data_IF_871517235399
#
_entry.id   IF_871517235399
#
_cell.length_a   1.000
_cell.length_b   1.000
_cell.length_c   1.000
_cell.angle_alpha   90.00
_cell.angle_beta   90.00
_cell.angle_gamma   90.00
#
_symmetry.space_group_name_H-M   'P 1'
#
loop_
_entity.id
_entity.type
_entity.pdbx_description
1 polymer ?
#
# COMPACT_ATOMS: atom_id res chain seq x y z
N UNK A 1 11.21 38.58 -15.46
CA UNK A 1 11.98 37.18 -15.24
C UNK A 1 12.49 36.58 -13.57
N UNK A 2 12.97 38.10 -13.02
CA UNK A 2 13.38 37.64 -11.68
C UNK A 2 12.30 37.18 -10.46
N UNK A 3 11.01 37.98 -11.04
CA UNK A 3 9.84 37.67 -10.17
C UNK A 3 9.48 36.27 -9.86
N UNK A 4 9.42 35.75 -11.02
CA UNK A 4 9.34 34.16 -11.35
C UNK A 4 10.42 33.02 -10.52
N UNK A 5 11.15 33.90 -10.89
CA UNK A 5 12.47 32.91 -9.93
C UNK A 5 12.54 32.81 -8.53
N UNK A 6 12.30 33.85 -8.08
CA UNK A 6 12.10 34.36 -6.77
C UNK A 6 10.80 33.45 -6.20
N UNK A 7 9.54 33.67 -6.85
CA UNK A 7 8.30 32.61 -6.57
C UNK A 7 8.68 31.07 -6.58
N UNK A 8 9.33 31.00 -7.49
CA UNK A 8 9.41 29.51 -7.25
C UNK A 8 10.38 29.08 -6.25
N UNK A 9 11.56 29.47 -5.85
CA UNK A 9 12.74 29.34 -4.99
C UNK A 9 11.76 29.60 -3.46
N UNK A 10 10.83 29.85 -3.44
CA UNK A 10 10.27 30.63 -2.09
C UNK A 10 9.53 29.38 -2.19
N UNK A 11 8.60 28.90 -3.16
CA UNK A 11 7.77 27.97 -3.16
C UNK A 11 8.42 26.29 -2.48
N UNK A 12 9.91 26.34 -3.47
CA UNK A 12 10.49 25.25 -2.84
C UNK A 12 11.22 25.46 -1.48
N UNK A 13 11.46 26.22 -1.30
CA UNK A 13 11.72 26.42 0.65
C UNK A 13 10.86 26.31 1.23
N UNK A 14 9.55 26.71 1.23
CA UNK A 14 8.54 26.35 1.79
C UNK A 14 8.00 24.88 1.93
N UNK A 15 8.17 24.17 0.53
CA UNK A 15 8.50 22.70 0.88
C UNK A 15 9.42 22.24 1.45
N UNK A 16 9.88 22.23 1.52
CA UNK A 16 11.49 22.01 2.05
C UNK A 16 11.31 22.14 3.72
N UNK A 17 11.01 23.14 3.97
CA UNK A 17 10.63 23.68 5.02
C UNK A 17 9.93 22.44 6.06
N UNK A 18 8.56 22.45 5.28
CA UNK A 18 7.53 21.51 5.81
C UNK A 18 8.00 19.92 5.45
N UNK A 19 8.66 19.21 4.94
CA UNK A 19 8.90 18.45 4.94
C UNK A 19 9.82 18.06 5.88
N UNK A 20 10.93 18.92 6.51
CA UNK A 20 12.04 18.77 7.68
C UNK A 20 10.80 18.70 8.55
N UNK A 21 9.93 19.63 8.67
CA UNK A 21 9.01 19.48 10.39
C UNK A 21 8.50 18.44 10.35
N UNK A 22 7.80 17.90 9.14
CA UNK A 22 7.17 16.47 9.15
C UNK A 22 8.01 15.35 9.76
N UNK A 23 9.22 15.22 8.98
CA UNK A 23 10.09 14.59 9.41
C UNK A 23 10.58 14.69 11.51
N UNK A 24 10.80 15.84 11.63
CA UNK A 24 11.18 16.04 12.95
C UNK A 24 9.94 15.30 13.59
N UNK A 25 8.72 15.36 13.35
CA UNK A 25 7.49 15.05 14.42
C UNK A 25 7.63 13.80 14.00
N UNK A 26 7.65 12.76 12.73
CA UNK A 26 8.19 11.24 12.89
C UNK A 26 8.72 11.32 14.01
N UNK A 27 9.94 11.36 14.04
CA UNK A 27 11.23 11.34 14.92
C UNK A 27 10.85 11.47 16.55
N UNK A 28 10.49 12.30 16.98
CA UNK A 28 9.69 12.83 17.86
C UNK A 28 8.54 11.50 18.19
N UNK A 29 7.92 11.49 17.56
CA UNK A 29 6.72 10.03 17.38
C UNK A 29 7.02 9.33 17.49
N UNK A 30 8.57 8.57 17.28
CA UNK A 30 9.28 7.49 16.99
C UNK A 30 10.21 7.34 18.31
N UNK A 31 10.49 8.13 19.45
CA UNK A 31 11.34 8.43 20.47
C UNK A 31 13.04 8.38 20.25
N UNK A 32 13.41 9.14 18.59
CA UNK A 32 14.32 9.51 18.03
C UNK A 32 14.60 10.82 18.34
N UNK A 33 15.26 11.45 19.73
CA UNK A 33 15.17 13.14 20.06
C UNK A 33 16.75 13.82 18.92
N UNK A 34 17.41 12.75 18.95
CA UNK A 34 18.57 13.81 17.84
C UNK A 34 18.03 13.58 16.30
N UNK A 35 17.41 12.30 15.84
CA UNK A 35 17.55 12.38 14.66
C UNK A 35 15.90 14.13 14.33
N UNK A 36 15.19 14.09 15.42
CA UNK A 36 14.25 15.19 15.38
C UNK A 36 15.15 16.55 15.36
N UNK A 37 15.90 16.96 16.24
CA UNK A 37 16.71 17.86 16.44
C UNK A 37 17.62 18.49 15.18
N UNK A 38 17.87 17.03 14.47
CA UNK A 38 18.14 17.58 13.17
C UNK A 38 17.57 18.25 12.10
N UNK A 39 16.64 17.66 12.37
CA UNK A 39 15.03 18.03 10.99
C UNK A 39 14.18 19.01 11.04
N UNK A 40 14.41 19.39 12.81
CA UNK A 40 13.88 21.07 13.36
C UNK A 40 14.90 22.32 13.25
N UNK A 41 16.01 21.68 12.95
CA UNK A 41 17.08 23.28 13.06
C UNK A 41 17.26 23.35 11.46
N UNK A 42 17.18 21.88 10.70
CA UNK A 42 16.80 22.16 9.18
C UNK A 42 15.34 22.88 8.53
N UNK A 43 14.07 22.31 9.32
CA UNK A 43 13.17 23.22 8.63
C UNK A 43 13.22 24.76 9.12
N UNK A 44 14.02 25.14 10.27
CA UNK A 44 14.27 26.44 10.74
C UNK A 44 15.36 27.48 9.75
N UNK A 45 16.24 26.60 8.86
CA UNK A 45 16.97 27.30 8.50
C UNK A 45 16.58 27.41 6.89
N UNK A 46 15.63 26.65 6.48
CA UNK A 46 14.52 26.91 5.73
C UNK A 46 13.52 28.19 5.15
N UNK A 47 13.03 28.41 7.06
CA UNK A 47 12.35 29.32 6.92
C UNK A 47 13.01 30.38 7.09
N UNK A 48 14.56 30.28 7.49
CA UNK A 48 14.93 31.99 7.55
C UNK A 48 15.48 32.17 6.39
N UNK A 49 16.05 31.47 5.14
CA UNK A 49 15.94 31.67 4.03
C UNK A 49 14.86 32.15 3.27
N UNK A 50 13.54 31.84 3.51
CA UNK A 50 12.15 32.87 3.15
C UNK A 50 12.38 33.99 3.64
N UNK A 51 12.72 34.07 4.76
CA UNK A 51 12.54 35.54 5.52
C UNK A 51 13.25 36.54 4.80
N UNK A 52 14.14 35.93 4.84
CA UNK A 52 15.35 37.01 4.07
C UNK A 52 15.20 37.30 2.34
N UNK A 53 14.07 36.70 1.79
CA UNK A 53 13.72 36.43 0.44
C UNK A 53 12.97 37.36 0.00
N UNK A 54 11.99 37.69 1.42
CA UNK A 54 10.26 38.24 1.65
C UNK A 54 10.90 40.27 1.41
N UNK A 55 10.50 41.12 0.67
CA UNK A 55 10.22 42.17 1.22
C UNK A 55 9.10 43.03 2.11
N UNK A 56 8.03 42.38 2.69
CA UNK A 56 7.05 42.83 2.83
C UNK A 56 7.27 42.23 4.57
N UNK A 57 7.61 43.18 5.62
CA UNK A 57 8.33 43.22 6.55
C UNK A 57 7.35 42.08 7.59
N UNK A 58 5.72 42.44 7.51
CA UNK A 58 4.98 41.35 8.14
C UNK A 58 5.56 39.86 7.86
N UNK A 59 5.10 39.67 6.78
CA UNK A 59 5.44 38.02 6.22
C UNK A 59 6.67 37.54 6.69
N UNK A 60 7.66 38.44 6.55
CA UNK A 60 9.42 38.11 6.99
C UNK A 60 9.03 37.84 8.64
N UNK A 61 8.79 39.23 9.03
CA UNK A 61 8.68 38.30 10.63
C UNK A 61 7.83 37.13 10.88
N UNK A 62 6.65 36.78 10.26
CA UNK A 62 5.79 35.33 10.56
C UNK A 62 6.82 34.06 10.18
N UNK A 63 7.78 34.16 9.12
CA UNK A 63 8.80 33.02 8.62
C UNK A 63 9.83 33.03 9.80
N UNK A 64 10.31 34.41 10.35
CA UNK A 64 11.68 34.41 11.37
C UNK A 64 10.61 34.28 12.58
N UNK A 65 9.65 34.11 13.04
CA UNK A 65 9.12 33.46 14.37
C UNK A 65 8.44 32.02 14.47
N UNK A 66 8.16 31.34 13.10
CA UNK A 66 8.57 30.31 13.17
C UNK A 66 9.54 29.36 13.06
N UNK A 67 10.80 29.86 12.46
CA UNK A 67 11.98 29.27 12.36
C UNK A 67 13.04 29.38 14.06
N UNK A 68 12.35 30.60 14.65
CA UNK A 68 12.63 30.59 16.23
C UNK A 68 12.19 29.63 17.06
N UNK A 69 10.94 29.47 16.81
CA UNK A 69 9.90 28.24 17.79
C UNK A 69 10.40 27.00 17.35
N UNK A 70 11.00 26.62 16.23
CA UNK A 70 11.43 24.94 15.44
C UNK A 70 12.88 25.00 16.60
N UNK A 71 13.62 26.12 17.12
CA UNK A 71 15.30 26.14 17.06
C UNK A 71 15.00 26.01 18.67
N UNK A 72 14.24 26.89 19.17
CA UNK A 72 13.45 26.52 20.59
C UNK A 72 13.14 25.10 20.76
N UNK A 73 12.61 24.37 20.25
CA UNK A 73 11.65 22.98 20.54
C UNK A 73 13.26 22.24 19.97
N UNK A 74 14.15 22.93 18.90
CA UNK A 74 15.24 21.55 18.65
C UNK A 74 16.31 21.67 19.71
N UNK A 75 16.36 22.99 20.36
CA UNK A 75 17.22 22.78 21.79
C UNK A 75 16.78 22.76 23.16
N UNK A 76 15.62 22.70 23.22
CA UNK A 76 14.90 21.74 24.26
C UNK A 76 15.21 20.34 24.01
N UNK A 77 14.69 19.73 23.26
CA UNK A 77 15.16 17.80 22.53
C UNK A 77 16.55 17.71 23.01
N UNK A 78 17.50 18.39 22.65
CA UNK A 78 18.64 18.18 22.99
C UNK A 78 19.58 18.32 23.86
N UNK A 79 18.82 19.51 24.94
CA UNK A 79 19.24 19.48 26.19
C UNK A 79 18.91 18.51 27.18
N UNK A 80 17.40 18.07 27.09
CA UNK A 80 16.51 17.42 27.74
C UNK A 80 15.94 16.10 27.53
N UNK A 81 16.13 15.70 26.08
CA UNK A 81 15.94 14.43 25.35
C UNK A 81 14.20 14.68 25.33
N UNK A 82 13.35 13.32 25.64
CA UNK A 82 12.19 13.14 24.93
C UNK A 82 11.12 13.99 26.45
N UNK A 83 11.95 14.28 27.56
CA UNK A 83 11.19 14.66 28.88
C UNK A 83 10.85 15.89 28.56
N UNK A 84 11.68 16.86 27.89
CA UNK A 84 11.23 18.46 27.56
C UNK A 84 9.61 18.36 26.88
N UNK A 85 9.36 17.39 25.98
CA UNK A 85 7.71 17.36 25.68
C UNK A 85 7.02 16.70 26.14
N UNK A 86 7.30 15.55 27.27
CA UNK A 86 6.04 15.03 28.41
C UNK A 86 6.12 16.46 29.49
N UNK A 87 6.78 17.75 29.43
CA UNK A 87 6.33 18.51 30.38
C UNK A 87 5.83 19.45 29.89
N UNK A 88 6.09 19.87 28.87
CA UNK A 88 5.02 20.62 27.46
C UNK A 88 3.73 20.25 27.33
N UNK A 89 3.45 18.79 27.24
CA UNK A 89 1.85 18.50 27.42
C UNK A 89 1.40 18.55 28.30
N UNK A 90 1.55 18.59 29.37
CA UNK A 90 1.10 18.88 30.80
C UNK A 90 0.65 19.70 31.06
N UNK A 91 0.06 20.80 30.45
CA UNK A 91 -0.49 21.81 30.52
C UNK A 91 -1.77 21.69 30.05
N UNK A 92 -1.99 21.16 28.93
CA UNK A 92 -3.63 21.23 28.08
C UNK A 92 -4.09 19.50 27.82
N UNK A 93 -3.67 18.56 28.33
CA UNK A 93 -3.56 16.85 28.24
C UNK A 93 -5.00 16.48 29.29
N UNK A 94 -5.93 17.34 29.74
CA UNK A 94 -6.95 16.63 31.03
C UNK A 94 -8.11 15.94 29.89
N UNK A 95 -7.95 15.90 28.21
CA UNK A 95 -8.94 15.57 27.73
C UNK A 95 -8.53 14.31 26.43
N UNK A 96 -8.64 13.22 26.59
CA UNK A 96 -8.94 11.91 25.71
C UNK A 96 -8.04 11.06 25.49
N UNK A 97 -8.30 10.44 27.34
CA UNK A 97 -7.85 9.26 27.33
C UNK A 97 -9.06 8.54 27.74
N UNK A 98 -10.01 8.21 26.70
CA UNK A 98 -10.82 7.04 26.93
C UNK A 98 -11.37 6.58 25.88
N UNK A 99 -11.41 5.53 25.51
CA UNK A 99 -11.39 4.98 24.37
C UNK A 99 -13.13 4.58 24.02
N UNK A 100 -13.09 5.67 23.59
CA UNK A 100 -14.65 5.85 23.54
C UNK A 100 -15.09 5.59 21.52
N UNK A 101 -14.81 4.25 21.05
CA UNK A 101 -15.27 4.53 19.76
C UNK A 101 -16.01 5.64 19.25
N UNK A 102 -15.81 5.99 17.91
CA UNK A 102 -17.22 7.24 17.51
C UNK A 102 -18.13 6.79 17.18
N UNK A 103 -18.98 7.55 18.22
CA UNK A 103 -20.57 7.20 18.40
C UNK A 103 -21.30 7.92 16.66
N UNK A 104 -20.59 7.95 15.55
CA UNK A 104 -20.67 8.60 14.47
C UNK A 104 -20.09 7.11 13.22
N UNK A 105 -20.90 6.43 12.96
CA UNK A 105 -20.57 5.55 12.02
C UNK A 105 -19.91 5.46 11.23
N UNK A 106 -18.83 5.82 11.13
CA UNK A 106 -17.90 6.23 10.22
C UNK A 106 -17.18 4.56 9.89
N UNK A 107 -16.03 4.85 8.86
CA UNK A 107 -15.71 3.34 8.51
C UNK A 107 -14.82 3.18 9.65
N UNK A 108 -14.33 1.94 9.90
CA UNK A 108 -13.13 1.89 11.09
C UNK A 108 -12.27 1.23 10.44
N UNK A 109 -11.10 2.49 10.14
CA UNK A 109 -9.71 2.57 9.52
C UNK A 109 -8.84 1.61 10.39
N UNK A 110 -8.13 0.72 9.89
CA UNK A 110 -7.39 -0.11 10.63
C UNK A 110 -6.08 0.32 10.03
N UNK A 111 -4.73 0.93 10.48
CA UNK A 111 -3.22 0.84 9.70
C UNK A 111 -2.61 -0.49 10.22
N UNK A 112 -2.02 -1.10 9.54
CA UNK A 112 -0.98 -2.41 10.14
C UNK A 112 0.04 -2.22 9.47
N UNK A 113 1.40 -2.73 9.80
CA UNK A 113 2.10 -3.32 9.08
C UNK A 113 2.48 -5.00 8.58
N UNK A 114 2.39 -5.23 7.17
CA UNK A 114 2.10 -6.23 7.02
C UNK A 114 3.30 -7.68 7.26
N UNK A 115 3.07 -8.57 8.06
CA UNK A 115 4.14 -9.06 8.08
C UNK A 115 4.50 -9.88 7.01
N UNK A 116 3.90 -9.75 5.94
CA UNK A 116 4.49 -10.60 5.05
C UNK A 116 5.66 -10.03 4.09
N UNK A 117 6.27 -10.27 3.33
CA UNK A 117 7.65 -9.58 2.65
C UNK A 117 7.51 -10.01 1.07
N UNK A 118 8.52 -9.47 0.55
CA UNK A 118 8.56 -10.23 -1.34
C UNK A 118 9.40 -11.59 -1.12
N UNK A 119 9.63 -11.89 0.07
CA UNK A 119 10.29 -13.77 0.80
C UNK A 119 9.16 -14.69 0.61
N UNK A 120 7.65 -14.04 0.67
CA UNK A 120 6.49 -14.75 0.68
C UNK A 120 5.91 -14.79 -0.41
N UNK A 121 6.38 -14.02 -2.10
CA UNK A 121 6.01 -13.74 -3.37
C UNK A 121 7.09 -14.92 -4.29
N UNK A 122 6.11 -15.79 -4.71
CA UNK A 122 6.98 -16.29 -5.58
C UNK A 122 6.64 -15.94 -7.11
N UNK A 123 7.71 -15.84 -7.54
CA UNK A 123 8.02 -14.99 -8.72
C UNK A 123 7.96 -13.54 -8.86
N UNK A 124 7.64 -13.28 -9.87
CA UNK A 124 7.18 -11.38 -10.31
C UNK A 124 8.69 -10.65 -9.84
N UNK A 125 10.23 -11.31 -9.83
CA UNK A 125 11.29 -10.73 -10.02
C UNK A 125 11.48 -9.33 -10.23
N UNK A 126 10.64 -8.89 -11.38
CA UNK A 126 10.85 -7.80 -11.98
C UNK A 126 9.92 -7.16 -11.83
N UNK A 127 8.56 -6.86 -11.51
CA UNK A 127 7.69 -6.08 -10.82
C UNK A 127 8.10 -6.05 -9.43
N UNK A 128 8.16 -7.06 -8.58
CA UNK A 128 8.73 -6.57 -7.07
C UNK A 128 10.24 -5.88 -7.46
N UNK A 129 10.90 -5.65 -8.42
CA UNK A 129 11.92 -4.89 -9.09
C UNK A 129 11.67 -3.31 -8.84
N UNK A 130 10.81 -2.97 -9.99
CA UNK A 130 9.55 -2.17 -10.57
C UNK A 130 8.98 -1.22 -9.13
N UNK A 131 8.70 -1.80 -8.36
CA UNK A 131 7.99 -1.37 -7.50
C UNK A 131 9.08 -0.62 -6.04
N UNK A 132 10.03 -1.35 -5.98
CA UNK A 132 10.96 -0.62 -5.28
C UNK A 132 11.64 0.58 -6.28
N UNK A 133 12.36 0.82 -7.51
CA UNK A 133 13.11 1.55 -8.10
C UNK A 133 11.96 2.67 -8.22
N UNK A 134 10.27 2.81 -8.59
CA UNK A 134 9.67 3.50 -8.57
C UNK A 134 9.15 4.09 -7.49
N UNK A 135 8.69 3.36 -6.46
CA UNK A 135 7.88 3.65 -5.03
C UNK A 135 8.69 3.98 -3.65
N UNK A 136 9.91 2.97 -3.69
CA UNK A 136 10.30 2.85 -2.30
C UNK A 136 11.76 3.71 -2.21
N UNK A 137 12.39 3.76 -3.25
CA UNK A 137 13.92 3.93 -3.68
C UNK A 137 13.29 6.02 -3.74
N UNK A 138 12.73 6.52 -4.84
CA UNK A 138 12.66 7.66 -4.59
C UNK A 138 12.11 8.23 -3.14
N UNK A 139 10.81 7.84 -2.23
CA UNK A 139 10.86 8.07 -1.26
C UNK A 139 11.75 7.72 -0.22
N UNK A 140 12.54 6.87 -0.19
CA UNK A 140 13.75 6.55 1.00
C UNK A 140 14.90 7.78 0.61
N UNK A 141 15.05 7.88 -0.79
CA UNK A 141 16.42 8.76 -0.88
C UNK A 141 16.11 9.91 -1.06
N UNK A 142 14.89 11.00 -0.79
CA UNK A 142 14.34 12.19 -2.25
C UNK A 142 14.84 13.07 -2.20
N UNK A 143 16.01 13.08 -1.37
CA UNK A 143 17.24 14.16 -1.65
C UNK A 143 18.00 13.89 -2.85
N UNK A 144 17.94 12.66 -3.08
CA UNK A 144 19.00 12.74 -4.31
C UNK A 144 18.21 12.59 -5.16
N UNK A 145 17.06 11.78 -5.31
CA UNK A 145 15.96 11.83 -6.29
C UNK A 145 15.58 13.03 -6.85
N UNK A 146 15.14 14.15 -5.46
CA UNK A 146 15.15 15.92 -5.97
C UNK A 146 16.19 16.29 -7.05
N UNK A 147 17.47 15.94 -6.66
CA UNK A 147 18.62 16.67 -7.32
C UNK A 147 18.67 16.35 -8.51
N UNK A 148 17.75 15.01 -9.15
CA UNK A 148 18.28 14.68 -10.59
C UNK A 148 16.33 14.98 -11.12
N UNK A 149 15.42 15.71 -10.39
CA UNK A 149 14.19 16.20 -10.69
C UNK A 149 13.40 14.99 -10.75
N UNK A 150 13.82 13.70 -9.97
CA UNK A 150 12.82 12.36 -10.20
C UNK A 150 11.79 12.64 -9.43
N UNK A 151 10.59 12.59 -9.06
CA UNK A 151 9.24 12.55 -8.36
C UNK A 151 9.25 10.87 -7.97
N UNK A 152 8.88 10.81 -6.56
CA UNK A 152 8.12 9.81 -6.38
C UNK A 152 7.08 9.10 -6.88
N UNK A 153 6.54 7.91 -7.73
CA UNK A 153 5.77 7.30 -8.27
C UNK A 153 4.32 7.70 -6.79
N UNK A 154 3.67 7.96 -6.84
CA UNK A 154 2.51 8.02 -5.64
C UNK A 154 1.34 7.04 -5.82
N UNK A 155 0.91 6.77 -7.40
CA UNK A 155 -0.04 5.85 -7.71
C UNK A 155 0.48 4.88 -8.32
N UNK A 156 0.11 3.58 -8.01
CA UNK A 156 0.35 2.59 -9.08
C UNK A 156 -0.84 1.96 -9.10
N UNK A 157 -1.22 1.19 -10.33
CA UNK A 157 -2.31 0.36 -10.93
C UNK A 157 -1.77 -1.34 -11.06
N UNK A 158 -1.98 -2.07 -10.60
CA UNK A 158 -1.63 -3.25 -10.19
C UNK A 158 -3.00 -4.28 -11.76
N UNK A 159 -2.91 -4.39 -12.38
CA UNK A 159 -3.35 -4.97 -13.39
C UNK A 159 -3.08 -7.04 -13.74
N UNK A 160 -4.39 -7.35 -14.12
CA UNK A 160 -4.02 -8.77 -14.50
C UNK A 160 -5.18 -9.63 -14.32
N UNK A 161 -4.79 -10.99 -14.57
CA UNK A 161 -6.12 -11.78 -13.99
C UNK A 161 -6.46 -11.84 -12.82
N UNK A 162 -7.45 -12.42 -12.11
CA UNK A 162 -7.48 -13.45 -10.82
C UNK A 162 -6.61 -14.29 -10.46
N UNK A 163 -6.17 -14.41 -9.15
CA UNK A 163 -5.34 -15.28 -8.35
C UNK A 163 -4.06 -14.90 -8.75
N UNK A 164 -3.04 -13.89 -9.60
CA UNK A 164 -2.01 -13.60 -10.08
C UNK A 164 -1.28 -13.29 -8.80
N UNK A 165 -2.49 -13.07 -7.65
CA UNK A 165 -1.57 -12.44 -6.33
C UNK A 165 -0.75 -10.72 -6.67
N UNK A 166 -1.96 -9.81 -7.17
CA UNK A 166 -2.15 -8.61 -7.18
C UNK A 166 -1.73 -7.91 -5.37
N UNK A 167 -3.22 -8.50 -4.69
CA UNK A 167 -3.39 -8.34 -3.28
C UNK A 167 -2.04 -8.71 -2.05
N UNK A 168 -1.53 -9.90 -2.68
CA UNK A 168 -0.41 -10.47 -1.90
C UNK A 168 1.06 -9.33 -2.11
N UNK A 169 0.94 -9.18 -3.43
CA UNK A 169 2.26 -8.06 -3.91
C UNK A 169 2.00 -6.60 -3.41
N UNK A 170 1.01 -5.99 -3.34
CA UNK A 170 0.75 -4.72 -2.30
C UNK A 170 0.93 -4.81 -1.01
N UNK A 171 0.55 -6.36 -0.45
CA UNK A 171 0.86 -6.26 1.23
C UNK A 171 2.32 -6.57 1.22
N UNK A 172 3.47 -7.33 0.48
CA UNK A 172 4.49 -7.71 0.35
C UNK A 172 5.23 -6.59 0.36
N UNK A 173 4.69 -5.36 -0.73
CA UNK A 173 5.49 -4.12 -0.75
C UNK A 173 5.56 -3.60 0.74
N UNK A 174 4.53 -3.28 1.58
CA UNK A 174 4.02 -2.34 2.73
C UNK A 174 5.25 -3.55 3.88
N UNK A 175 5.16 -4.48 3.81
CA UNK A 175 6.24 -5.96 4.73
C UNK A 175 7.51 -5.53 4.69
N UNK A 176 7.67 -5.77 3.60
CA UNK A 176 9.07 -5.11 3.11
C UNK A 176 10.01 -4.32 3.19
N UNK A 177 8.55 -2.74 3.27
CA UNK A 177 9.14 -1.60 3.36
C UNK A 177 9.05 -1.02 5.04
N UNK A 178 8.27 -2.28 5.67
CA UNK A 178 8.12 -1.48 7.17
C UNK A 178 6.75 -0.15 7.06
N UNK A 179 6.32 -0.29 6.72
CA UNK A 179 5.53 0.71 6.20
C UNK A 179 4.04 0.63 6.53
N UNK A 180 3.30 1.74 6.99
CA UNK A 180 1.86 1.79 7.19
C UNK A 180 1.23 0.54 6.28
N UNK A 181 -0.21 0.41 5.99
CA UNK A 181 -0.75 -0.68 5.07
C UNK A 181 -2.15 -0.17 5.79
N UNK A 182 -2.94 0.30 4.76
CA UNK A 182 -5.05 0.83 4.51
C UNK A 182 -5.25 -0.09 3.72
N UNK A 183 -5.68 -1.68 3.92
CA UNK A 183 -6.57 -2.25 3.21
C UNK A 183 -8.35 -1.45 2.91
N UNK A 184 -8.38 -1.88 1.48
CA UNK A 184 -10.08 -1.49 0.89
C UNK A 184 -10.61 -1.84 0.37
N UNK A 185 -11.48 -2.76 0.28
CA UNK A 185 -12.47 -3.41 -0.18
C UNK A 185 -13.61 -2.85 -0.36
N UNK A 186 -14.34 -2.59 -1.69
CA UNK A 186 -15.38 -2.38 -2.01
C UNK A 186 -16.45 -1.96 -1.25
N UNK A 187 -16.79 -3.79 -0.49
CA UNK A 187 -18.14 -3.41 0.61
C UNK A 187 -17.54 -3.19 1.72
N UNK A 188 -16.71 -2.63 2.12
CA UNK A 188 -16.19 -1.45 3.35
C UNK A 188 -16.70 -0.39 2.74
N UNK A 189 -16.09 0.70 1.59
CA UNK A 189 -16.41 2.04 0.75
C UNK A 189 -18.13 2.13 0.57
N UNK A 190 -18.54 1.06 0.48
CA UNK A 190 -19.92 0.91 -0.17
C UNK A 190 -20.98 0.17 0.95
N UNK A 191 -20.88 -0.42 1.96
CA UNK A 191 -20.91 -0.98 3.34
C UNK A 191 -21.98 0.54 4.48
N UNK A 192 -20.95 1.20 4.16
CA UNK A 192 -20.96 2.42 5.36
C UNK A 192 -22.11 3.42 4.83
N UNK A 193 -23.41 3.09 5.49
CA UNK A 193 -24.52 4.46 5.01
C UNK A 193 -24.63 5.19 3.78
N UNK A 194 -25.24 4.73 2.94
CA UNK A 194 -25.70 5.52 1.79
C UNK A 194 -25.36 6.56 1.61
N UNK A 195 -24.80 6.89 1.10
CA UNK A 195 -24.08 8.41 0.63
C UNK A 195 -23.04 9.18 1.77
N UNK A 196 -22.52 8.20 1.98
CA UNK A 196 -20.83 8.68 2.98
C UNK A 196 -19.81 7.81 2.19
N UNK A 197 -19.35 7.43 1.33
CA UNK A 197 -18.56 6.92 0.43
C UNK A 197 -17.77 8.45 0.28
N UNK A 198 -17.99 9.35 -0.11
CA UNK A 198 -16.69 9.87 -0.53
C UNK A 198 -15.92 10.72 0.61
N UNK A 199 -16.90 10.87 2.23
CA UNK A 199 -16.48 10.87 3.50
C UNK A 199 -15.20 9.95 3.97
N UNK A 200 -15.88 8.44 3.59
CA UNK A 200 -15.19 7.63 3.87
C UNK A 200 -13.40 7.34 3.01
N UNK A 201 -13.84 7.96 2.26
CA UNK A 201 -12.22 8.27 1.37
C UNK A 201 -11.76 9.16 2.00
N UNK A 202 -11.82 10.46 2.20
CA UNK A 202 -11.57 11.32 2.87
C UNK A 202 -10.91 10.83 3.96
N UNK A 203 -11.58 10.41 5.24
CA UNK A 203 -11.11 9.50 6.40
C UNK A 203 -10.19 8.51 6.36
N UNK A 204 -10.04 7.88 5.32
CA UNK A 204 -9.02 6.76 4.49
C UNK A 204 -7.77 7.81 4.63
N UNK A 205 -7.42 8.76 3.64
CA UNK A 205 -6.34 9.56 2.95
C UNK A 205 -5.68 10.63 4.15
N UNK A 206 -7.06 11.07 5.05
CA UNK A 206 -6.26 11.72 6.37
C UNK A 206 -5.99 10.23 7.79
N UNK A 207 -6.12 9.49 7.49
CA UNK A 207 -5.49 8.43 8.56
C UNK A 207 -4.35 7.73 8.09
N UNK A 208 -4.21 7.77 6.43
CA UNK A 208 -2.97 7.43 5.89
C UNK A 208 -1.78 8.95 6.43
N UNK A 209 -2.65 10.14 6.03
CA UNK A 209 -1.06 11.25 5.75
C UNK A 209 -0.73 11.04 7.97
N UNK A 210 -1.64 10.70 8.51
CA UNK A 210 -1.53 10.55 9.98
C UNK A 210 -0.58 9.14 10.23
N UNK A 211 -0.28 8.25 9.35
CA UNK A 211 0.68 7.35 9.88
C UNK A 211 1.66 7.16 8.51
N UNK A 212 2.05 8.21 8.35
CA UNK A 212 3.27 8.10 6.64
C UNK A 212 4.85 7.27 7.36
N UNK A 213 5.17 6.68 6.65
CA UNK A 213 4.91 6.76 5.08
C UNK A 213 4.31 5.39 5.10
N UNK A 214 2.52 5.33 4.19
CA UNK A 214 1.60 4.82 4.12
C UNK A 214 1.50 4.14 3.00
N UNK A 215 0.60 2.60 2.88
CA UNK A 215 0.37 2.27 1.57
C UNK A 215 -1.15 2.48 1.83
N UNK A 216 -1.93 3.10 1.04
CA UNK A 216 -3.35 2.67 0.71
C UNK A 216 -3.56 1.83 -0.22
N UNK A 217 -4.19 0.61 -0.21
CA UNK A 217 -4.46 -0.70 -0.96
C UNK A 217 -6.12 -0.25 -1.31
N UNK A 218 -6.58 -0.08 -2.49
CA UNK A 218 -7.50 -0.49 -3.08
C UNK A 218 -7.61 -1.81 -3.94
N UNK A 219 -8.54 -3.05 -3.34
CA UNK A 219 -8.72 -4.23 -4.18
C UNK A 219 -9.99 -4.17 -5.12
N UNK A 220 -9.99 -4.28 -5.90
CA UNK A 220 -11.04 -4.36 -7.46
C UNK A 220 -11.46 -2.84 -7.21
N UNK A 221 -10.57 -2.18 -8.18
CA UNK A 221 -10.70 -0.57 -7.42
C UNK A 221 -12.04 -0.09 -8.91
N UNK A 222 -12.16 -1.27 -10.17
CA UNK A 222 -13.20 -0.63 -11.06
C UNK A 222 -14.50 -0.88 -10.27
N UNK A 223 -14.59 -1.05 -9.26
CA UNK A 223 -16.06 -1.41 -8.43
C UNK A 223 -16.00 0.57 -7.70
N UNK A 224 -14.87 1.32 -7.86
CA UNK A 224 -15.19 2.15 -7.32
C UNK A 224 -15.29 3.71 -8.20
N UNK A 225 -14.59 3.50 -9.24
CA UNK A 225 -13.88 3.76 -10.19
C UNK A 225 -14.27 3.39 -11.86
N UNK A 226 -15.77 2.78 -11.84
CA UNK A 226 -16.24 2.79 -13.15
C UNK A 226 -15.98 3.34 -14.24
N UNK A 227 -15.63 3.53 -15.79
CA UNK A 227 -15.71 4.14 -16.64
C UNK A 227 -17.03 4.99 -16.66
N UNK A 228 -17.21 5.91 -17.11
CA UNK A 228 -18.35 6.76 -17.27
C UNK A 228 -19.37 5.97 -18.39
N UNK A 229 -18.50 5.43 -19.58
CA UNK A 229 -18.96 4.95 -21.37
C UNK A 229 -19.72 3.45 -20.59
N UNK A 230 -19.28 2.78 -20.03
CA UNK A 230 -19.81 1.76 -19.51
C UNK A 230 -21.03 1.69 -18.52
N UNK A 231 -21.63 2.41 -18.04
CA UNK A 231 -22.59 2.87 -17.07
C UNK A 231 -23.61 3.08 -17.62
N UNK A 232 -24.88 2.11 -17.19
CA UNK A 232 -26.40 2.32 -17.81
C UNK A 232 -26.46 3.20 -16.84
N UNK A 233 -26.64 3.24 -15.26
CA UNK A 233 -27.13 3.68 -14.16
C UNK A 233 -25.77 3.91 -13.40
N UNK A 234 -25.03 4.76 -13.30
CA UNK A 234 -24.16 5.24 -11.89
C UNK A 234 -25.13 5.88 -10.90
N UNK A 235 -24.77 5.48 -9.46
CA UNK A 235 -25.13 6.26 -8.63
C UNK A 235 -24.87 7.94 -8.20
N UNK A 236 -25.84 8.31 -7.62
CA UNK A 236 -24.48 9.55 -7.24
C UNK A 236 -23.84 9.09 -6.14
N UNK A 237 -23.46 8.48 -5.33
CA UNK A 237 -22.73 8.10 -4.56
C UNK A 237 -21.27 7.68 -5.24
N UNK A 238 -21.43 6.84 -6.16
CA UNK A 238 -20.21 6.39 -6.67
C UNK A 238 -19.32 7.04 -7.54
N UNK A 239 -20.10 8.29 -8.27
CA UNK A 239 -19.46 9.07 -8.93
C UNK A 239 -19.15 10.57 -7.85
N UNK A 240 -19.72 10.49 -6.79
CA UNK A 240 -18.62 11.71 -5.43
C UNK A 240 -17.81 10.56 -4.83
N UNK A 241 -17.09 9.57 -4.91
CA UNK A 241 -16.41 8.53 -4.43
C UNK A 241 -15.12 8.68 -5.39
N UNK A 242 -15.46 8.58 -6.81
CA UNK A 242 -14.24 8.66 -7.77
C UNK A 242 -14.13 10.12 -7.91
N UNK A 243 -14.79 11.86 -7.26
CA UNK A 243 -14.58 12.50 -7.66
C UNK A 243 -13.48 12.89 -5.84
N UNK A 244 -14.04 12.34 -5.09
CA UNK A 244 -12.97 12.25 -3.96
C UNK A 244 -11.69 11.48 -3.96
N UNK A 245 -12.00 10.48 -4.68
CA UNK A 245 -10.50 9.74 -4.67
C UNK A 245 -9.68 10.40 -5.79
N UNK A 246 -10.01 11.14 -6.70
CA UNK A 246 -9.00 11.43 -7.63
C UNK A 246 -8.63 13.14 -6.95
N UNK A 247 -9.69 13.59 -6.21
CA UNK A 247 -8.93 14.55 -5.08
C UNK A 247 -8.01 14.38 -4.45
N UNK A 248 -8.03 13.61 -3.67
CA UNK A 248 -7.22 13.18 -2.53
C UNK A 248 -5.61 12.53 -3.28
N UNK A 249 -5.96 12.04 -4.23
CA UNK A 249 -4.84 11.27 -5.46
C UNK A 249 -3.96 12.69 -5.77
N UNK A 250 -4.45 13.89 -6.28
CA UNK A 250 -4.21 15.16 -6.76
C UNK A 250 -3.34 16.12 -5.51
N UNK A 251 -3.43 15.83 -4.44
CA UNK A 251 -3.03 16.36 -3.16
C UNK A 251 -2.16 15.27 -2.36
N UNK A 252 -0.90 14.44 -3.03
CA UNK A 252 -0.42 13.51 -2.46
C UNK A 252 1.47 14.32 -2.83
N UNK A 253 1.31 15.25 -3.67
CA UNK A 253 2.50 15.87 -3.88
C UNK A 253 3.32 15.80 -2.57
N UNK A 254 3.02 16.39 -1.21
CA UNK A 254 3.89 16.58 -0.49
C UNK A 254 3.63 15.14 0.71
N UNK A 255 2.90 14.40 0.72
CA UNK A 255 2.79 13.20 1.54
C UNK A 255 3.77 12.01 1.32
N UNK A 256 3.69 11.06 2.59
CA UNK A 256 4.31 10.06 2.03
C UNK A 256 3.76 8.67 1.58
N UNK A 257 2.83 9.29 0.99
CA UNK A 257 1.45 8.27 0.98
C UNK A 257 1.71 7.92 -0.75
N UNK A 258 1.51 5.97 -0.62
CA UNK A 258 1.08 5.49 -1.66
C UNK A 258 -0.14 4.61 -1.95
N UNK A 259 -1.23 4.97 -3.10
CA UNK A 259 -1.69 4.23 -3.61
C UNK A 259 -1.72 3.69 -4.34
N UNK A 260 -2.11 2.24 -4.17
CA UNK A 260 -2.06 1.31 -5.30
C UNK A 260 -3.33 0.70 -5.45
N UNK A 261 -3.80 1.15 -6.82
CA UNK A 261 -4.96 0.09 -7.31
C UNK A 261 -4.77 -1.43 -7.85
N UNK A 262 -5.15 -2.29 -7.10
CA UNK A 262 -5.76 -3.59 -8.45
C UNK A 262 -6.85 -3.61 -9.47
N UNK A 263 -6.92 -4.41 -10.31
CA UNK A 263 -7.90 -4.37 -10.74
C UNK A 263 -7.94 -6.00 -11.97
N UNK A 264 -8.97 -6.79 -11.84
CA UNK A 264 -8.83 -7.51 -12.89
C UNK A 264 -9.35 -7.29 -14.09
N UNK A 265 -9.91 -6.31 -14.26
CA UNK A 265 -10.51 -5.87 -15.76
C UNK A 265 -10.18 -3.70 -15.83
N UNK A 266 -9.15 -4.13 -15.97
CA UNK A 266 -8.34 -2.97 -16.77
C UNK A 266 -9.26 -2.15 -17.63
N UNK A 267 -10.00 -2.89 -18.03
CA UNK A 267 -11.29 -1.46 -18.85
C UNK A 267 -12.18 -1.49 -18.78
N UNK A 268 -12.49 -1.81 -17.64
CA UNK A 268 -13.16 -0.49 -16.59
C UNK A 268 -13.25 0.16 -15.84
N UNK A 269 -11.74 0.76 -15.63
CA UNK A 269 -11.24 1.53 -14.88
C UNK A 269 -11.10 2.78 -15.83
N UNK A 270 -11.56 3.84 -14.93
CA UNK A 270 -12.28 5.29 -15.56
C UNK A 270 -10.88 5.87 -15.66
N UNK A 271 -10.70 6.52 -17.11
CA UNK A 271 -9.30 6.71 -17.69
C UNK A 271 -8.78 8.16 -17.46
N UNK A 272 -9.48 8.63 -15.65
CA UNK A 272 -9.26 9.82 -15.26
C UNK A 272 -7.88 9.62 -14.11
N UNK A 273 -8.10 8.09 -14.01
CA UNK A 273 -7.11 7.19 -13.03
C UNK A 273 -6.04 7.36 -13.62
N UNK A 274 -6.04 7.22 -15.00
CA UNK A 274 -4.58 6.39 -15.58
C UNK A 274 -3.80 7.50 -16.20
N UNK A 275 -4.08 8.59 -15.35
CA UNK A 275 -2.96 10.35 -15.78
C UNK A 275 -2.05 9.95 -15.13
N UNK A 276 -0.71 10.65 -15.77
CA UNK A 276 0.20 10.86 -14.60
C UNK A 276 0.45 11.34 -13.32
N UNK A 277 0.01 12.26 -13.04
CA UNK A 277 -0.45 12.49 -11.64
C UNK A 277 -1.13 11.44 -10.36
N UNK A 278 -1.86 10.68 -11.20
CA UNK A 278 -2.42 9.52 -10.26
C UNK A 278 -2.14 7.80 -10.59
N UNK A 279 -2.47 7.08 -11.63
CA UNK A 279 -1.95 6.23 -11.39
C UNK A 279 -0.89 6.05 -12.44
N UNK A 280 0.37 6.76 -12.38
CA UNK A 280 1.04 7.49 -12.84
C UNK A 280 2.60 5.74 -13.25
N UNK A 281 2.33 4.59 -12.98
CA UNK A 281 2.58 3.34 -13.32
C UNK A 281 1.22 2.52 -13.38
N UNK A 282 1.00 1.48 -14.30
CA UNK A 282 0.20 1.28 -14.68
C UNK A 282 1.35 -0.36 -14.65
N UNK A 283 1.36 -1.59 -13.93
CA UNK A 283 1.66 -2.63 -14.06
C UNK A 283 1.00 -3.69 -14.46
N UNK A 284 1.67 -4.86 -15.17
CA UNK A 284 1.00 -6.05 -15.37
C UNK A 284 1.77 -6.96 -14.72
N UNK A 285 0.34 -7.75 -13.92
CA UNK A 285 0.76 -9.01 -13.24
C UNK A 285 0.50 -9.86 -14.18
N UNK A 286 1.37 -10.72 -14.79
CA UNK A 286 0.68 -11.93 -15.32
C UNK A 286 0.70 -13.44 -14.89
N UNK A 287 -0.08 -14.22 -15.62
CA UNK A 287 -0.48 -15.38 -14.64
C UNK A 287 1.18 -16.02 -14.75
N UNK A 288 1.58 -16.75 -13.64
CA UNK A 288 2.78 -17.54 -13.73
C UNK A 288 3.43 -18.51 -14.38
N UNK A 289 4.86 -18.10 -15.01
CA UNK A 289 5.71 -19.12 -15.65
C UNK A 289 5.81 -19.77 -14.53
N UNK A 290 6.45 -21.31 -15.33
CA UNK A 290 6.92 -22.35 -14.96
C UNK A 290 7.98 -22.22 -13.45
N UNK A 291 9.03 -21.02 -13.83
CA UNK A 291 9.78 -20.59 -13.20
C UNK A 291 8.96 -20.25 -11.60
N UNK A 292 7.83 -19.27 -12.41
CA UNK A 292 7.42 -18.46 -10.88
C UNK A 292 6.47 -19.29 -10.21
N UNK A 293 5.87 -20.62 -10.99
CA UNK A 293 5.04 -21.68 -10.37
C UNK A 293 5.97 -22.84 -9.45
N UNK A 294 7.23 -22.52 -9.53
CA UNK A 294 7.98 -23.53 -9.17
C UNK A 294 8.05 -22.66 -7.82
N UNK A 295 9.09 -21.03 -7.77
CA UNK A 295 8.87 -20.58 -6.82
C UNK A 295 7.54 -20.69 -5.43
N UNK A 296 6.36 -20.41 -6.39
CA UNK A 296 5.12 -20.68 -5.64
C UNK A 296 4.89 -21.56 -4.51
N UNK A 297 5.29 -22.58 -5.26
CA UNK A 297 5.14 -24.18 -4.78
C UNK A 297 5.95 -24.09 -3.59
N UNK A 298 7.29 -23.61 -3.78
CA UNK A 298 7.99 -23.34 -2.76
C UNK A 298 7.93 -23.02 -1.51
N UNK A 299 7.43 -21.65 -1.86
CA UNK A 299 6.70 -21.03 -0.95
C UNK A 299 5.57 -21.35 0.22
N UNK A 300 4.80 -21.89 -0.69
CA UNK A 300 3.18 -22.54 0.16
C UNK A 300 3.92 -23.96 0.97
N UNK A 301 4.52 -24.78 0.18
CA UNK A 301 5.42 -26.03 1.05
C UNK A 301 5.93 -25.83 2.30
N UNK A 302 6.27 -24.14 2.41
CA UNK A 302 6.87 -24.14 3.64
C UNK A 302 5.77 -23.65 4.88
N UNK A 303 4.49 -23.52 4.77
CA UNK A 303 3.48 -23.26 5.92
C UNK A 303 3.55 -24.43 6.42
N UNK A 304 3.10 -25.94 5.95
CA UNK A 304 2.76 -27.02 6.45
C UNK A 304 4.01 -27.19 7.92
N UNK A 305 3.66 -27.56 8.35
CA UNK A 305 4.42 -27.71 9.93
C UNK A 305 5.16 -29.15 9.65
N UNK A 306 4.91 -29.75 8.60
CA UNK A 306 5.19 -31.39 8.92
C UNK A 306 6.22 -31.46 8.15
N UNK A 307 7.30 -32.45 7.96
CA UNK A 307 8.37 -32.39 7.31
C UNK A 307 7.52 -32.83 5.80
N UNK A 308 8.87 -32.24 4.73
CA UNK A 308 8.91 -32.26 3.62
C UNK A 308 9.51 -33.81 3.30
N UNK A 309 9.48 -34.67 1.97
CA UNK A 309 9.87 -35.77 1.90
C UNK A 309 9.69 -36.08 -0.20
N UNK A 310 11.43 -35.75 -0.65
CA UNK A 310 11.25 -35.94 -1.65
C UNK A 310 10.78 -35.26 -2.71
N UNK A 311 10.35 -34.33 -2.86
CA UNK A 311 9.57 -33.07 -4.00
C UNK A 311 10.04 -32.94 -4.88
N UNK A 312 10.24 -33.28 -6.54
CA UNK A 312 10.72 -32.55 -7.31
C UNK A 312 9.55 -31.38 -7.90
N UNK A 313 9.79 -30.48 -7.46
CA UNK A 313 8.97 -29.33 -7.98
C UNK A 313 9.24 -28.48 -9.39
N UNK A 314 10.57 -29.01 -10.15
CA UNK A 314 10.44 -28.69 -11.21
C UNK A 314 9.60 -29.59 -11.78
N UNK A 315 9.21 -30.94 -11.79
CA UNK A 315 8.20 -31.66 -11.91
C UNK A 315 6.95 -31.35 -11.62
N UNK A 316 6.51 -30.74 -11.09
CA UNK A 316 5.33 -30.28 -10.22
C UNK A 316 4.96 -29.17 -10.68
N UNK A 317 5.47 -27.68 -11.14
CA UNK A 317 5.84 -26.79 -11.82
C UNK A 317 5.55 -26.80 -13.72
N UNK A 318 5.72 -28.03 -14.15
CA UNK A 318 5.61 -28.73 -15.41
C UNK A 318 4.18 -29.26 -15.10
N UNK A 319 3.55 -29.65 -14.66
CA UNK A 319 2.12 -30.60 -14.20
C UNK A 319 1.18 -29.65 -13.92
N UNK A 320 1.87 -28.16 -13.62
CA UNK A 320 0.96 -26.85 -13.24
C UNK A 320 0.62 -26.63 -13.95
N UNK A 321 1.53 -26.47 -15.16
CA UNK A 321 0.81 -25.57 -16.77
C UNK A 321 -0.74 -24.82 -16.57
N UNK A 322 -0.51 -23.84 -16.84
CA UNK A 322 -1.71 -22.46 -16.50
C UNK A 322 -2.75 -22.62 -15.74
N UNK A 323 -2.03 -23.03 -14.49
CA UNK A 323 -2.58 -22.43 -12.76
C UNK A 323 -2.25 -21.34 -12.53
N UNK A 324 -3.17 -20.77 -11.77
CA UNK A 324 -2.85 -18.92 -11.20
C UNK A 324 -2.14 -19.92 -9.62
N UNK A 325 -1.66 -18.16 -9.60
CA UNK A 325 -1.12 -18.44 -8.26
C UNK A 325 -2.27 -19.21 -6.69
N UNK A 326 -3.54 -18.68 -6.75
CA UNK A 326 -4.37 -19.50 -5.93
C UNK A 326 -4.51 -20.78 -6.45
N UNK A 327 -4.20 -21.44 -7.13
CA UNK A 327 -4.37 -22.43 -7.82
C UNK A 327 -3.30 -23.30 -7.04
N UNK A 328 -2.56 -23.39 -6.89
CA UNK A 328 -0.91 -23.82 -6.76
C UNK A 328 -1.07 -23.57 -5.10
N UNK A 329 -1.70 -22.53 -4.58
CA UNK A 329 -1.99 -22.23 -2.78
C UNK A 329 -2.72 -23.56 -2.72
N UNK A 330 -3.93 -24.04 -3.50
CA UNK A 330 -4.69 -25.12 -3.07
C UNK A 330 -4.14 -26.55 -3.31
N UNK A 331 -3.28 -26.66 -4.55
CA UNK A 331 -2.33 -27.98 -4.99
C UNK A 331 -1.78 -28.34 -3.51
N UNK A 332 -1.00 -26.90 -2.51
CA UNK A 332 -0.30 -27.82 -1.58
C UNK A 332 -1.41 -27.81 0.12
N UNK A 333 -2.43 -27.56 -0.13
CA UNK A 333 -3.60 -27.59 1.24
C UNK A 333 -3.91 -29.07 0.56
N UNK A 334 -4.43 -29.53 -0.57
CA UNK A 334 -4.49 -30.66 -1.11
C UNK A 334 -3.85 -31.44 -0.92
N UNK A 335 -2.66 -31.41 -1.11
CA UNK A 335 -1.29 -32.22 -0.92
C UNK A 335 -1.39 -32.90 1.21
N UNK A 336 -1.50 -31.65 1.49
CA UNK A 336 -1.55 -31.61 3.11
C UNK A 336 -2.51 -32.37 3.41
N UNK A 337 -4.04 -31.98 3.26
CA UNK A 337 -4.92 -32.81 3.16
C UNK A 337 -4.60 -34.39 3.19
N UNK A 338 -4.12 -35.13 1.98
CA UNK A 338 -4.17 -36.30 1.67
C UNK A 338 -2.74 -36.64 2.42
N UNK A 339 -1.79 -35.66 3.21
CA UNK A 339 -0.62 -36.48 3.88
C UNK A 339 -1.92 -36.91 5.54
N UNK A 340 -2.60 -35.73 5.56
CA UNK A 340 -3.24 -36.11 6.84
C UNK A 340 -4.28 -37.36 6.96
N UNK A 341 -4.43 -37.30 6.09
CA UNK A 341 -5.81 -38.59 6.16
C UNK A 341 -4.63 -39.90 6.45
N UNK A 342 -3.79 -40.15 5.82
CA UNK A 342 -2.69 -41.18 6.04
C UNK A 342 -2.07 -41.26 7.40
N UNK A 343 -1.81 -39.86 8.07
CA UNK A 343 -1.80 -40.11 9.22
C UNK A 343 -2.30 -40.50 10.04
N UNK A 344 -3.55 -39.56 9.55
CA UNK A 344 -5.01 -40.14 10.38
C UNK A 344 -5.08 -42.03 10.52
N UNK A 345 -4.87 -42.76 9.40
CA UNK A 345 -4.94 -44.34 8.89
C UNK A 345 -3.60 -44.59 10.14
N UNK A 346 -3.21 -44.04 10.19
CA UNK A 346 -1.51 -44.98 10.04
C UNK A 346 -1.28 -44.68 11.65
N UNK A 347 -1.85 -43.26 12.49
CA UNK A 347 -1.57 -42.71 13.83
C UNK A 347 0.26 -42.04 14.17
N UNK A 348 0.67 -42.05 12.62
CA UNK A 348 1.94 -41.33 13.09
C UNK A 348 1.69 -39.93 11.81
N UNK A 349 2.83 -39.15 12.14
CA UNK A 349 2.90 -38.29 11.48
C UNK A 349 3.21 -38.66 10.32
N UNK A 350 2.81 -38.34 8.60
CA UNK A 350 3.15 -38.53 7.47
C UNK A 350 4.08 -37.18 6.70
N UNK A 351 5.29 -37.33 6.08
CA UNK A 351 5.89 -36.20 5.75
C UNK A 351 5.13 -36.02 4.23
N UNK A 352 4.71 -34.52 4.16
CA UNK A 352 3.78 -34.13 2.43
C UNK A 352 5.54 -34.79 1.48
N UNK A 353 5.26 -35.51 0.67
CA UNK A 353 5.75 -36.27 -0.42
C UNK A 353 5.20 -35.77 -1.79
N UNK A 354 6.06 -36.19 -3.08
CA UNK A 354 5.85 -36.48 -3.68
C UNK A 354 4.56 -36.97 -4.63
N UNK A 355 4.36 -38.10 -4.37
CA UNK A 355 3.08 -38.59 -4.53
C UNK A 355 1.44 -37.76 -3.64
N UNK A 356 1.83 -36.66 -2.41
CA UNK A 356 0.76 -36.10 -2.11
C UNK A 356 0.04 -34.63 -2.76
N UNK A 357 1.99 -34.38 -3.64
CA UNK A 357 1.86 -32.89 -4.20
C UNK A 357 0.95 -33.44 -5.59
N UNK A 358 1.06 -34.77 -6.35
CA UNK A 358 0.74 -35.14 -7.45
C UNK A 358 -0.90 -34.90 -7.03
N UNK A 359 -1.87 -35.83 -6.18
CA UNK A 359 -2.84 -35.83 -5.59
C UNK A 359 -3.60 -34.67 -5.84
N UNK A 360 -2.49 -33.36 -5.07
CA UNK A 360 -3.33 -32.07 -4.83
C UNK A 360 -3.40 -31.77 -6.18
N UNK A 361 -2.37 -32.21 -7.07
CA UNK A 361 -2.18 -31.56 -8.53
C UNK A 361 -3.56 -31.84 -9.06
N UNK A 362 -3.93 -33.40 -9.44
CA UNK A 362 -4.82 -33.83 -9.95
C UNK A 362 -6.48 -33.40 -9.41
N UNK A 363 -6.27 -33.47 -8.32
CA UNK A 363 -7.84 -32.69 -7.48
C UNK A 363 -7.94 -31.48 -7.98
N UNK A 364 -6.58 -30.92 -8.29
CA UNK A 364 -6.99 -29.43 -9.03
C UNK A 364 -7.52 -28.90 -10.25
N UNK A 365 -6.94 -29.63 -11.32
CA UNK A 365 -7.18 -29.96 -12.23
C UNK A 365 -8.52 -30.23 -12.53
N UNK A 366 -9.05 -31.28 -11.75
CA UNK A 366 -10.17 -31.99 -12.39
C UNK A 366 -11.22 -31.02 -11.54
N UNK A 367 -11.34 -29.45 -11.01
CA UNK A 367 -12.02 -28.98 -10.39
C UNK A 367 -12.05 -27.87 -11.16
N UNK A 368 -10.77 -27.44 -12.09
CA UNK A 368 -10.51 -26.74 -12.73
C UNK A 368 -11.42 -27.05 -14.18
N UNK A 369 -11.10 -28.31 -14.78
CA UNK A 369 -12.02 -28.69 -16.16
C UNK A 369 -13.16 -28.64 -15.71
N UNK A 370 -14.05 -29.40 -14.17
CA UNK A 370 -15.04 -29.17 -14.51
C UNK A 370 -15.83 -27.54 -14.10
N UNK A 371 -15.32 -26.34 -13.88
CA UNK A 371 -15.66 -25.31 -14.11
C UNK A 371 -15.74 -24.25 -14.80
N UNK A 372 -14.87 -24.82 -15.87
CA UNK A 372 -14.68 -24.60 -17.56
C UNK A 372 -15.70 -25.14 -18.26
N UNK A 373 -15.91 -26.24 -17.89
CA UNK A 373 -16.92 -27.45 -18.63
C UNK A 373 -18.31 -27.41 -18.19
N UNK A 374 -18.53 -26.37 -17.00
CA UNK A 374 -19.99 -26.47 -17.03
C UNK A 374 -20.89 -25.19 -17.60
N UNK A 375 -20.26 -24.48 -18.45
CA UNK A 375 -20.76 -23.49 -19.21
C UNK A 375 -21.19 -24.02 -20.74
N UNK A 376 -22.16 -24.67 -20.62
CA UNK A 376 -23.11 -24.88 -21.63
C UNK A 376 -23.87 -26.81 -21.92
N UNK A 377 -24.92 -26.52 -21.38
CA UNK A 377 -25.76 -27.44 -21.07
C UNK A 377 -27.33 -26.13 -21.63
N UNK A 378 -27.26 -25.72 -23.00
CA UNK A 378 -29.01 -25.03 -22.69
C UNK A 378 -29.45 -26.01 -23.67
N UNK A 379 -30.92 -25.95 -22.97
CA UNK A 379 -31.86 -27.24 -23.71
C UNK A 379 -32.10 -26.75 -25.12
N UNK A 380 -31.55 -27.64 -25.30
CA UNK A 380 -32.58 -27.47 -27.18
C UNK A 380 -33.97 -28.40 -26.96
N UNK A 381 -35.35 -27.47 -26.79
CA UNK A 381 -36.58 -27.71 -26.80
C UNK A 381 -36.97 -27.63 -28.61
N UNK A 382 -36.89 -28.62 -29.06
CA UNK A 382 -37.95 -28.93 -30.42
C UNK A 382 -39.22 -28.79 -30.16
#
# INVERSE_FOLDING_TARGET
MDDLVHSTRRELAETAARRHADRAQRAIDAYHPEEAVEHLRAAARELREIATMETLGSVSTEYTAKADEYEQLADALGAEGMSALEAADGADASVARDGAAPEDGGLPIEVQTPAVTFHDVGGLEGVKQLLIEKVADPIRRDELYAQYGIEPVRGVLLQGPPGTGKTLLARALGGELGWGFIELSPAQLTSALVGRGAQNIQDVFTTARAHEPCIVFFDEIENIAKDRTSRTQSTRSEESMLIQLLTEMNDLDDADVVVIGATNQPEEVDDALRNARRFAEVVEVPPPDAAARRAILAVHLRTPSVPLQDIDLDAAAAATDGFAGDDLEQVVMNAARAALREAEETGAIVPIGQRHLQAGIDERAAALAEATGGGYIGGGHT
#
